data_IF_946496381608
#
_entry.id   IF_946496381608
#
_cell.length_a   1.000
_cell.length_b   1.000
_cell.length_c   1.000
_cell.angle_alpha   90.00
_cell.angle_beta   90.00
_cell.angle_gamma   90.00
#
_symmetry.space_group_name_H-M   'P 1'
#
loop_
_entity.id
_entity.type
_entity.pdbx_description
1 polymer ?
#
# COMPACT_ATOMS: atom_id res chain seq x y z
N UNK A 1 10.27 -8.49 15.45
CA UNK A 1 10.61 -8.51 17.55
C UNK A 1 10.21 -7.01 18.01
N UNK A 2 10.46 -5.83 17.76
CA UNK A 2 10.07 -4.36 17.21
C UNK A 2 9.16 -4.10 17.13
N UNK A 3 8.09 -4.89 16.57
CA UNK A 3 6.11 -4.26 16.55
C UNK A 3 5.77 -4.08 17.82
N UNK A 4 5.87 -5.31 18.62
CA UNK A 4 5.23 -5.55 20.25
C UNK A 4 4.89 -4.76 21.04
N UNK A 5 5.98 -4.04 21.04
CA UNK A 5 6.51 -2.52 22.28
C UNK A 5 5.62 -0.86 21.74
N UNK A 6 5.59 -0.72 20.11
CA UNK A 6 5.31 0.17 19.63
C UNK A 6 3.42 0.15 19.80
N UNK A 7 3.11 1.49 20.21
CA UNK A 7 1.84 1.83 20.41
C UNK A 7 1.09 2.07 18.90
N UNK A 8 -0.23 1.18 18.89
CA UNK A 8 -0.52 1.14 17.08
C UNK A 8 -2.16 1.47 17.77
N UNK A 9 -1.97 2.69 16.86
CA UNK A 9 -3.63 3.27 16.73
C UNK A 9 -4.17 3.30 15.71
N UNK A 10 -5.33 2.36 15.80
CA UNK A 10 -6.13 1.80 14.34
C UNK A 10 -7.68 2.90 14.89
N UNK A 11 -8.60 2.47 13.35
CA UNK A 11 -9.86 2.70 13.39
C UNK A 11 -10.49 1.68 14.58
N UNK A 12 -11.81 1.56 14.81
CA UNK A 12 -12.52 0.48 15.49
C UNK A 12 -13.50 -0.40 14.46
N UNK A 13 -12.36 -0.62 13.17
CA UNK A 13 -13.03 -1.75 12.42
C UNK A 13 -12.97 -3.11 12.98
N UNK A 14 -14.19 -4.11 12.99
CA UNK A 14 -14.25 -5.25 13.70
C UNK A 14 -13.02 -6.29 13.28
N UNK A 15 -12.22 -6.12 11.73
CA UNK A 15 -11.39 -6.89 11.51
C UNK A 15 -10.18 -6.69 12.57
N UNK A 16 -9.37 -5.67 13.09
CA UNK A 16 -8.73 -5.37 13.96
C UNK A 16 -8.98 -6.06 15.41
N UNK A 17 -9.97 -6.52 15.92
CA UNK A 17 -10.20 -7.27 17.09
C UNK A 17 -9.52 -8.50 17.39
N UNK A 18 -9.14 -9.05 16.16
CA UNK A 18 -8.14 -10.80 16.17
C UNK A 18 -6.59 -10.08 16.60
N UNK A 19 -6.24 -9.27 16.19
CA UNK A 19 -5.06 -8.20 16.06
C UNK A 19 -4.51 -7.95 17.75
N UNK A 20 -5.41 -7.84 18.31
CA UNK A 20 -5.20 -7.66 19.94
C UNK A 20 -4.51 -8.33 20.05
N UNK A 21 -4.20 -10.00 19.61
CA UNK A 21 -3.74 -11.01 21.00
C UNK A 21 -2.47 -10.72 20.25
N UNK A 22 -2.35 -10.10 19.34
CA UNK A 22 -0.63 -10.34 18.55
C UNK A 22 0.11 -8.74 19.06
N UNK A 23 -0.68 -7.94 19.00
CA UNK A 23 -0.85 -6.50 19.56
C UNK A 23 -1.13 -5.92 20.79
N UNK A 24 -0.07 -6.09 22.23
CA UNK A 24 -0.64 -5.99 23.71
C UNK A 24 -0.98 -4.62 23.16
N UNK A 25 0.04 -3.30 22.40
CA UNK A 25 0.20 -2.31 22.91
C UNK A 25 -1.45 -1.44 21.55
N UNK A 26 -2.17 -2.11 21.08
CA UNK A 26 -3.35 -1.78 19.50
C UNK A 26 -4.19 -0.90 20.55
N UNK A 27 -4.33 0.21 20.01
CA UNK A 27 -5.80 1.14 20.85
C UNK A 27 -6.45 1.36 19.49
N UNK A 28 -7.65 0.77 19.71
CA UNK A 28 -8.55 1.32 18.90
C UNK A 28 -9.54 2.65 18.86
N UNK A 29 -9.33 3.77 18.27
CA UNK A 29 -10.47 4.89 18.30
C UNK A 29 -11.13 5.22 17.55
N UNK A 30 -12.23 5.61 18.38
CA UNK A 30 -13.60 5.98 16.83
C UNK A 30 -13.38 6.80 16.22
N UNK A 31 -13.76 7.42 15.00
CA UNK A 31 -13.41 8.20 14.05
C UNK A 31 -13.92 9.43 14.63
N UNK A 32 -12.70 10.42 14.42
CA UNK A 32 -13.23 11.71 15.07
C UNK A 32 -13.39 12.71 13.87
N UNK A 33 -14.08 12.48 12.72
CA UNK A 33 -14.28 13.30 11.65
C UNK A 33 -12.84 13.26 10.47
N UNK A 34 -12.04 12.35 10.53
CA UNK A 34 -10.57 12.25 10.06
C UNK A 34 -9.53 13.06 11.09
N UNK A 35 -9.80 14.18 12.13
CA UNK A 35 -8.79 14.42 13.34
C UNK A 35 -7.89 13.78 13.89
N UNK A 36 -8.36 12.14 14.34
CA UNK A 36 -7.60 10.99 15.02
C UNK A 36 -6.49 10.46 13.56
N UNK A 37 -7.16 10.80 12.44
CA UNK A 37 -5.86 10.25 11.20
C UNK A 37 -5.43 10.89 10.29
N UNK A 38 -5.40 12.39 10.31
CA UNK A 38 -4.72 13.45 9.23
C UNK A 38 -3.65 12.88 8.54
N UNK A 39 -2.88 12.04 8.99
CA UNK A 39 -1.83 11.46 8.43
C UNK A 39 -2.16 10.31 7.09
N UNK A 40 -2.88 9.53 7.51
CA UNK A 40 -3.94 8.44 6.93
C UNK A 40 -5.07 9.29 5.68
N UNK A 41 -5.18 10.46 6.71
CA UNK A 41 -6.25 11.26 5.41
C UNK A 41 -5.59 11.96 4.31
N UNK A 42 -4.24 12.38 4.82
CA UNK A 42 -3.52 13.46 3.55
C UNK A 42 -2.89 11.97 2.98
N UNK A 43 -2.32 10.95 3.20
CA UNK A 43 -2.07 9.87 2.26
C UNK A 43 -3.06 9.52 1.14
N UNK A 44 -4.47 9.07 1.67
CA UNK A 44 -5.62 8.38 0.97
C UNK A 44 -5.07 9.86 -0.13
N UNK A 45 -5.05 10.90 -0.09
CA UNK A 45 -5.82 12.06 -0.65
C UNK A 45 -4.62 11.78 -1.92
N UNK A 46 -3.78 11.77 -1.38
CA UNK A 46 -2.18 11.85 -2.11
C UNK A 46 -2.62 10.72 -3.30
N UNK A 47 -3.04 9.54 -2.95
CA UNK A 47 -3.08 8.16 -3.69
C UNK A 47 -3.97 8.37 -4.34
N UNK A 48 -5.09 9.38 -4.07
CA UNK A 48 -6.05 9.40 -5.21
C UNK A 48 -5.69 10.54 -6.52
N UNK A 49 -4.92 11.47 -5.77
CA UNK A 49 -4.52 12.73 -6.76
C UNK A 49 -3.57 12.02 -7.64
N UNK A 50 -2.52 11.19 -7.33
CA UNK A 50 -1.52 10.49 -7.65
C UNK A 50 -2.50 9.40 -8.91
N UNK A 51 -3.50 8.49 -8.94
CA UNK A 51 -4.52 8.22 -9.68
C UNK A 51 -4.56 8.07 -10.58
N UNK A 52 -5.58 9.68 -10.40
CA UNK A 52 -6.35 10.44 -11.35
C UNK A 52 -5.34 11.22 -12.08
N UNK A 53 -4.14 11.59 -11.95
CA UNK A 53 -2.98 12.05 -12.70
C UNK A 53 -2.14 11.22 -13.36
N UNK A 54 -2.38 9.95 -13.35
CA UNK A 54 -1.39 8.99 -14.10
C UNK A 54 -1.83 8.41 -15.13
N UNK A 55 -3.30 7.74 -14.62
CA UNK A 55 -4.28 6.68 -15.18
C UNK A 55 -5.27 7.31 -15.72
N UNK A 56 -5.30 7.41 -17.26
CA UNK A 56 -6.86 7.57 -18.11
C UNK A 56 -7.96 6.83 -17.68
N UNK A 57 -7.68 5.95 -17.65
CA UNK A 57 -9.07 4.88 -17.46
C UNK A 57 -8.22 3.76 -16.34
N UNK A 58 -9.30 4.06 -15.00
CA UNK A 58 -8.56 3.04 -13.67
C UNK A 58 -9.75 1.80 -13.97
N UNK A 59 -8.94 0.69 -13.82
CA UNK A 59 -10.16 -0.57 -13.55
C UNK A 59 -10.27 -1.25 -11.95
N UNK A 60 -11.20 -1.23 -11.48
CA UNK A 60 -11.09 -1.84 -9.84
C UNK A 60 -10.25 -3.66 -10.09
N UNK A 61 -10.30 -4.26 -10.60
CA UNK A 61 -9.23 -5.15 -11.00
C UNK A 61 -7.75 -5.26 -10.98
N UNK A 62 -7.47 -3.95 -11.29
CA UNK A 62 -6.28 -3.60 -11.15
C UNK A 62 -5.56 -2.70 -9.60
N UNK A 63 -6.16 -2.58 -9.01
CA UNK A 63 -6.75 -1.34 -7.91
C UNK A 63 -4.91 -1.85 -6.96
N UNK A 64 -5.26 -3.36 -6.51
CA UNK A 64 -3.70 -3.73 -5.83
C UNK A 64 -2.77 -3.50 -6.78
N UNK A 65 -2.62 -3.38 -8.16
CA UNK A 65 -0.95 -2.86 -8.79
C UNK A 65 -0.98 -1.49 -8.98
N UNK A 66 -2.31 -0.99 -9.12
CA UNK A 66 -1.54 0.40 -8.54
C UNK A 66 -1.37 0.98 -7.33
N UNK A 67 -1.78 0.40 -6.48
CA UNK A 67 -1.63 0.62 -4.93
C UNK A 67 0.52 0.09 -5.03
N UNK A 68 0.93 -1.07 -5.56
CA UNK A 68 2.13 -1.40 -5.53
C UNK A 68 3.17 -0.55 -6.03
N UNK A 69 2.43 0.34 -7.11
CA UNK A 69 3.53 0.89 -7.83
C UNK A 69 3.57 2.52 -7.29
N UNK A 70 2.11 2.99 -6.26
CA UNK A 70 2.17 3.89 -5.65
C UNK A 70 3.37 4.15 -5.16
N UNK A 71 3.03 2.85 -3.82
CA UNK A 71 3.93 2.44 -2.89
C UNK A 71 5.39 2.45 -3.09
N UNK A 72 6.03 1.90 -4.37
CA UNK A 72 7.17 1.95 -4.88
C UNK A 72 7.60 3.16 -5.28
N UNK A 73 6.77 3.97 -6.01
CA UNK A 73 7.40 5.57 -6.26
C UNK A 73 7.18 6.07 -4.53
N UNK A 74 6.33 6.24 -3.63
CA UNK A 74 6.54 7.03 -2.65
C UNK A 74 6.89 6.78 -1.51
N UNK A 75 7.88 5.49 -1.60
CA UNK A 75 8.81 4.73 -0.67
C UNK A 75 10.38 5.35 -1.11
N UNK A 76 10.77 5.91 -2.40
CA UNK A 76 11.72 5.95 -3.11
C UNK A 76 11.54 7.72 -3.76
N UNK A 77 10.96 8.34 -3.02
CA UNK A 77 10.26 9.73 -3.46
C UNK A 77 11.55 11.00 -3.17
N UNK A 78 12.36 10.62 -1.82
CA UNK A 78 13.65 10.93 -1.32
C UNK A 78 14.79 10.66 -2.57
N UNK A 79 14.88 9.30 -3.24
CA UNK A 79 16.53 9.43 -3.62
C UNK A 79 15.79 8.67 -5.06
N UNK A 80 15.23 10.01 -6.12
CA UNK A 80 14.72 9.66 -7.08
C UNK A 80 15.80 8.80 -8.06
N UNK A 81 17.01 9.70 -8.04
CA UNK A 81 18.34 9.41 -8.65
C UNK A 81 18.96 7.87 -8.92
N UNK A 82 18.23 6.98 -7.97
CA UNK A 82 18.30 5.27 -8.07
C UNK A 82 16.95 4.67 -8.35
N UNK A 83 16.06 5.12 -8.78
CA UNK A 83 14.50 4.40 -8.73
C UNK A 83 14.86 3.37 -10.29
N UNK A 84 15.18 4.04 -10.95
CA UNK A 84 15.80 3.43 -12.55
C UNK A 84 16.38 2.11 -11.88
N UNK A 85 17.55 2.02 -11.29
CA UNK A 85 18.49 1.15 -11.02
C UNK A 85 17.67 0.23 -10.24
N UNK A 86 16.79 0.53 -9.18
CA UNK A 86 16.44 -0.50 -8.82
C UNK A 86 15.14 -1.36 -8.91
N UNK A 87 14.70 -0.63 -10.38
CA UNK A 87 13.49 -1.41 -10.82
C UNK A 87 14.18 -2.27 -11.87
N UNK A 88 15.71 -1.72 -12.71
CA UNK A 88 16.38 -3.11 -13.03
C UNK A 88 16.54 -4.09 -12.56
N UNK A 89 17.24 -3.80 -11.17
CA UNK A 89 17.68 -4.93 -10.08
C UNK A 89 16.21 -5.84 -9.89
N UNK A 90 14.52 -5.43 -9.58
CA UNK A 90 13.99 -5.80 -9.69
C UNK A 90 13.48 -6.72 -10.52
N UNK A 91 13.58 -6.32 -11.90
CA UNK A 91 12.90 -7.00 -13.34
C UNK A 91 14.00 -8.17 -13.38
N UNK A 92 15.53 -7.89 -13.29
CA UNK A 92 16.28 -8.99 -13.29
C UNK A 92 16.05 -10.51 -12.41
N UNK A 93 15.61 -9.81 -11.50
CA UNK A 93 15.81 -10.94 -10.16
C UNK A 93 14.33 -11.34 -10.17
N UNK A 94 13.34 -10.67 -11.29
CA UNK A 94 11.78 -11.41 -11.37
C UNK A 94 11.88 -12.67 -11.76
N UNK A 95 10.58 -13.74 -11.76
CA UNK A 95 10.69 -14.83 -12.03
C UNK A 95 10.58 -14.77 -13.21
N UNK A 96 10.15 -15.00 -14.30
CA UNK A 96 10.79 -15.39 -15.91
C UNK A 96 8.67 -16.14 -15.82
N UNK A 97 8.03 -14.88 -16.01
CA UNK A 97 6.57 -15.61 -16.29
C UNK A 97 6.51 -15.99 -17.83
N UNK A 98 6.12 -17.04 -18.51
CA UNK A 98 5.77 -17.51 -19.52
C UNK A 98 4.38 -17.10 -20.32
N UNK A 99 4.26 -16.29 -21.05
CA UNK A 99 3.18 -16.36 -22.05
C UNK A 99 2.04 -16.78 -22.42
N UNK A 100 2.41 -18.21 -22.17
CA UNK A 100 0.80 -19.24 -21.87
C UNK A 100 0.38 -19.49 -20.71
N UNK A 101 1.31 -18.51 -19.35
CA UNK A 101 0.67 -19.05 -18.06
C UNK A 101 -0.30 -17.68 -17.91
N UNK A 102 -0.07 -16.63 -18.47
CA UNK A 102 -1.06 -15.46 -18.32
C UNK A 102 -2.82 -15.45 -18.62
N UNK A 103 -2.44 -16.22 -19.99
CA UNK A 103 -4.07 -16.43 -20.67
C UNK A 103 -4.72 -17.17 -19.39
N UNK A 104 -4.39 -18.20 -18.32
CA UNK A 104 -5.18 -19.46 -17.70
C UNK A 104 -5.89 -18.38 -16.57
N UNK A 105 -5.68 -17.03 -16.37
CA UNK A 105 -6.22 -16.40 -15.42
C UNK A 105 -7.42 -15.31 -15.73
N UNK A 106 -8.25 -15.26 -16.73
CA UNK A 106 -9.37 -14.80 -17.31
C UNK A 106 -9.96 -15.28 -17.90
N UNK A 107 -9.63 -17.19 -17.91
CA UNK A 107 -11.14 -17.90 -18.57
C UNK A 107 -11.59 -18.76 -17.31
#
# INVERSE_FOLDING_TARGET
>A
MYLKEVTIFTDKWRCYSPLKKDFFNLKQVDWDDGKNFKELHIHIMNIKGWLRGIYHHCSKEHMQDYLKEYHFRYNRRLNMETISEVLIRKMVNYKVISVKSTTNKYD
#
